data_IF_626039287368
#
_entry.id   IF_626039287368
#
_cell.length_a   1.000
_cell.length_b   1.000
_cell.length_c   1.000
_cell.angle_alpha   90.00
_cell.angle_beta   90.00
_cell.angle_gamma   90.00
#
_symmetry.space_group_name_H-M   'P 1'
#
loop_
_entity.id
_entity.type
_entity.pdbx_description
1 polymer ?
#
# COMPACT_ATOMS: atom_id res chain seq x y z
N UNK A 1 -5.48 7.55 32.90
CA UNK A 1 -4.72 9.06 34.05
C UNK A 1 -5.65 8.36 35.54
N UNK A 2 -4.98 8.84 36.82
CA UNK A 2 -5.98 9.25 37.97
C UNK A 2 -6.47 10.80 37.50
N UNK A 3 -7.52 10.91 38.48
CA UNK A 3 -8.13 11.65 39.12
C UNK A 3 -7.33 13.00 39.51
N UNK A 4 -7.47 14.03 38.95
CA UNK A 4 -6.76 15.74 39.42
C UNK A 4 -4.90 15.44 38.96
N UNK A 5 -4.62 14.47 38.04
CA UNK A 5 -3.23 14.25 37.35
C UNK A 5 -2.75 15.71 36.23
N UNK A 6 -4.27 16.42 35.80
CA UNK A 6 -3.92 17.94 35.08
C UNK A 6 -5.09 18.70 35.46
N UNK A 7 -5.08 19.69 35.10
CA UNK A 7 -6.61 20.90 35.02
C UNK A 7 -7.70 20.17 34.27
N UNK A 8 -9.16 19.74 34.61
CA UNK A 8 -9.88 18.65 34.28
C UNK A 8 -10.03 17.67 34.10
N UNK A 9 -9.32 16.48 34.79
CA UNK A 9 -9.43 15.32 35.24
C UNK A 9 -9.97 14.62 36.59
N UNK A 10 -11.00 14.91 35.87
CA UNK A 10 -13.16 14.69 36.78
C UNK A 10 -12.48 13.51 37.09
N UNK A 11 -12.28 12.55 36.42
CA UNK A 11 -12.37 10.84 36.61
C UNK A 11 -11.51 10.39 36.25
N UNK A 12 -11.12 9.04 36.50
CA UNK A 12 -9.93 8.23 36.24
C UNK A 12 -10.33 7.15 34.95
N UNK A 13 -9.45 7.59 33.82
CA UNK A 13 -9.62 6.61 32.94
C UNK A 13 -8.24 5.64 32.40
N UNK A 14 -8.79 4.68 32.51
CA UNK A 14 -7.80 3.46 31.90
C UNK A 14 -7.11 3.42 30.70
N UNK A 15 -6.16 3.52 30.45
CA UNK A 15 -5.32 3.86 29.49
C UNK A 15 -5.24 2.43 28.49
N UNK A 16 -4.44 2.33 27.28
CA UNK A 16 -4.78 1.64 26.18
C UNK A 16 -4.11 0.12 26.50
N UNK A 17 -3.08 0.39 27.35
CA UNK A 17 -2.47 -1.06 28.04
C UNK A 17 -3.13 -1.40 29.04
N UNK A 18 -4.07 -0.78 29.51
CA UNK A 18 -4.60 -1.80 31.14
C UNK A 18 -5.89 -2.27 30.05
N UNK A 19 -6.83 -1.60 29.11
CA UNK A 19 -7.72 -2.27 28.29
C UNK A 19 -7.41 -3.27 27.28
N UNK A 20 -6.24 -3.49 27.01
CA UNK A 20 -5.78 -4.43 26.65
C UNK A 20 -5.04 -5.52 26.97
N UNK A 21 -5.36 -5.63 28.43
CA UNK A 21 -4.69 -6.38 29.10
C UNK A 21 -5.07 -8.08 29.47
N UNK A 22 -4.31 -9.00 29.22
CA UNK A 22 -4.57 -10.25 28.50
C UNK A 22 -5.06 -11.24 27.16
N UNK A 23 -4.73 -9.50 26.09
CA UNK A 23 -4.65 -9.37 25.01
C UNK A 23 -3.84 -9.12 23.77
N UNK A 24 -4.27 -8.33 23.07
CA UNK A 24 -3.19 -7.59 22.35
C UNK A 24 -3.55 -6.35 21.94
N UNK A 25 -2.24 -5.26 21.72
CA UNK A 25 -2.32 -4.43 21.50
C UNK A 25 -1.34 -4.41 19.95
N UNK A 26 -2.30 -3.14 19.32
CA UNK A 26 -1.58 -2.86 17.80
C UNK A 26 -1.32 -1.59 17.80
N UNK A 27 0.00 -1.21 17.70
CA UNK A 27 0.96 -0.11 17.62
C UNK A 27 0.77 0.68 16.18
N UNK A 28 0.11 1.80 15.57
CA UNK A 28 0.14 1.75 14.80
C UNK A 28 1.46 2.96 14.09
N UNK A 29 1.81 3.57 13.37
CA UNK A 29 2.72 4.98 12.84
C UNK A 29 3.81 4.73 14.08
N UNK A 30 4.91 3.86 14.38
CA UNK A 30 5.74 3.51 15.98
C UNK A 30 6.40 4.53 15.50
N UNK A 31 6.87 5.15 14.59
CA UNK A 31 8.10 5.53 14.21
C UNK A 31 7.46 7.35 14.28
N UNK A 32 6.47 8.07 14.55
CA UNK A 32 6.22 9.39 14.34
C UNK A 32 6.27 9.37 15.93
N UNK A 33 6.48 8.42 17.08
CA UNK A 33 6.38 8.39 18.98
C UNK A 33 7.52 9.02 18.91
N UNK A 34 7.32 10.47 19.81
CA UNK A 34 7.69 11.21 20.66
C UNK A 34 9.24 10.65 21.46
N UNK A 35 10.03 10.80 21.67
CA UNK A 35 11.29 10.02 22.33
C UNK A 35 10.84 9.66 23.95
N UNK A 36 10.22 11.05 24.62
CA UNK A 36 9.95 10.64 25.74
C UNK A 36 8.94 9.61 25.78
N UNK A 37 7.79 9.18 24.87
CA UNK A 37 7.24 8.12 24.67
C UNK A 37 7.53 6.66 24.06
N UNK A 38 8.67 7.07 23.32
CA UNK A 38 9.33 5.90 23.22
C UNK A 38 10.02 5.40 24.48
N UNK A 39 10.80 6.02 25.44
CA UNK A 39 10.97 5.89 26.94
C UNK A 39 9.85 4.97 27.70
N UNK A 40 8.81 5.92 27.68
CA UNK A 40 7.93 4.77 28.24
C UNK A 40 7.22 3.47 28.22
N UNK A 41 7.17 3.24 26.55
CA UNK A 41 7.05 2.20 25.71
C UNK A 41 8.08 1.28 25.96
N UNK A 42 9.27 1.50 26.18
CA UNK A 42 10.21 0.93 26.48
C UNK A 42 10.39 0.30 27.52
N UNK A 43 9.81 0.77 29.23
CA UNK A 43 10.02 0.35 30.14
C UNK A 43 8.47 -0.59 30.79
N UNK A 44 7.51 -0.54 29.40
CA UNK A 44 6.56 -1.21 29.47
C UNK A 44 7.10 -2.52 29.05
N UNK A 45 7.77 -2.32 27.86
CA UNK A 45 8.01 -3.89 27.20
C UNK A 45 8.92 -4.44 27.83
N UNK A 46 10.24 -3.78 28.65
CA UNK A 46 11.03 -4.53 30.18
C UNK A 46 10.53 -4.78 31.39
N UNK A 47 9.79 -4.12 31.98
CA UNK A 47 9.57 -4.18 33.70
C UNK A 47 8.26 -5.34 33.27
N UNK A 48 6.80 -5.05 31.95
CA UNK A 48 6.02 -5.75 32.21
C UNK A 48 4.60 -5.14 33.10
N UNK A 49 5.35 -3.89 33.51
CA UNK A 49 4.18 -2.53 34.18
C UNK A 49 4.16 -1.77 33.55
N UNK A 50 3.20 -0.45 33.86
CA UNK A 50 2.82 0.64 34.01
C UNK A 50 2.69 1.67 34.85
N UNK A 51 3.26 3.00 35.02
CA UNK A 51 2.01 3.56 35.76
C UNK A 51 1.21 4.95 35.41
N UNK A 52 0.18 5.08 36.03
CA UNK A 52 -0.82 5.77 35.47
C UNK A 52 0.05 7.45 35.83
N UNK A 53 -0.19 8.70 34.99
CA UNK A 53 -0.33 9.86 34.97
C UNK A 53 -0.69 10.09 36.45
N UNK A 54 0.39 10.17 36.83
CA UNK A 54 -0.13 11.67 38.31
C UNK A 54 -0.11 10.13 39.93
N UNK A 55 0.42 8.63 39.17
CA UNK A 55 0.25 7.99 40.49
C UNK A 55 1.46 7.21 40.04
N UNK A 56 2.05 6.72 41.44
CA UNK A 56 3.72 6.46 41.07
C UNK A 56 3.26 4.26 41.38
N UNK A 57 2.18 4.25 41.53
CA UNK A 57 1.34 2.82 41.42
C UNK A 57 1.86 2.34 39.83
N UNK A 58 2.89 1.06 40.42
CA UNK A 58 3.04 0.18 39.22
C UNK A 58 1.95 -0.80 39.03
N UNK A 59 1.53 -0.96 37.34
CA UNK A 59 0.65 -1.93 37.42
C UNK A 59 0.95 -2.99 37.03
N UNK A 60 0.89 -4.58 36.83
CA UNK A 60 1.56 -5.42 36.02
C UNK A 60 0.73 -5.71 34.86
N UNK A 61 1.30 -5.67 33.35
CA UNK A 61 0.46 -6.03 32.68
C UNK A 61 1.04 -7.01 31.34
N UNK A 62 0.03 -7.86 30.87
CA UNK A 62 0.50 -9.08 30.08
C UNK A 62 -0.44 -8.04 28.53
N UNK A 63 0.46 -8.58 27.85
CA UNK A 63 -0.24 -7.61 26.50
C UNK A 63 0.57 -8.29 25.21
N UNK A 64 0.34 -8.86 24.72
CA UNK A 64 1.03 -9.30 22.98
C UNK A 64 0.75 -7.78 22.54
N UNK A 65 2.14 -7.27 21.98
CA UNK A 65 2.58 -5.99 21.15
C UNK A 65 2.76 -6.47 19.81
N UNK A 66 1.64 -5.97 18.72
CA UNK A 66 2.04 -5.59 17.56
C UNK A 66 2.19 -4.25 17.15
N UNK A 67 3.03 -4.27 16.00
CA UNK A 67 3.62 -2.90 15.95
C UNK A 67 4.10 -2.58 14.42
N UNK A 68 3.31 -1.62 13.79
CA UNK A 68 3.64 -0.77 12.31
C UNK A 68 4.20 0.24 12.29
N UNK A 69 4.95 -0.12 10.97
CA UNK A 69 5.72 1.77 10.51
C UNK A 69 5.17 1.81 9.40
N UNK A 70 6.10 2.61 8.39
CA UNK A 70 5.91 2.81 7.06
C UNK A 70 7.21 3.53 6.70
N UNK A 71 8.25 3.33 7.46
CA UNK A 71 9.09 4.15 7.53
C UNK A 71 10.56 2.88 7.84
N UNK A 72 11.62 3.06 6.78
CA UNK A 72 13.10 2.10 7.23
C UNK A 72 13.09 2.73 8.75
N UNK A 73 12.99 1.91 9.51
CA UNK A 73 13.12 2.45 11.06
C UNK A 73 14.92 2.55 11.39
N UNK A 74 15.78 1.55 10.99
CA UNK A 74 16.77 2.00 10.84
C UNK A 74 17.52 3.33 10.81
N UNK A 75 16.45 3.52 9.75
CA UNK A 75 17.35 5.27 9.29
C UNK A 75 16.95 5.99 10.12
N UNK A 76 15.56 5.76 10.75
CA UNK A 76 15.08 6.93 11.97
C UNK A 76 16.19 6.77 13.34
N UNK A 77 16.50 5.09 13.32
CA UNK A 77 17.77 4.98 14.70
C UNK A 77 18.91 6.05 14.14
N UNK A 78 19.40 6.24 12.97
CA UNK A 78 20.52 6.67 12.72
C UNK A 78 20.46 8.12 12.83
N UNK A 79 19.16 8.46 12.93
CA UNK A 79 19.24 10.53 12.56
C UNK A 79 18.28 10.71 14.10
N UNK A 80 18.94 9.56 15.30
CA UNK A 80 18.23 10.01 16.49
C UNK A 80 17.01 10.19 16.97
N UNK A 81 16.11 10.07 15.76
CA UNK A 81 14.36 10.37 16.17
C UNK A 81 13.74 9.10 16.71
N UNK A 82 14.40 8.11 16.70
CA UNK A 82 14.32 6.58 17.26
C UNK A 82 15.18 5.80 18.15
N UNK A 83 15.03 5.35 19.46
CA UNK A 83 15.43 4.62 19.93
C UNK A 83 16.08 3.33 19.40
N UNK A 84 17.33 3.14 19.14
CA UNK A 84 18.03 1.60 19.06
C UNK A 84 17.05 0.75 19.90
N UNK A 85 17.29 0.83 21.38
CA UNK A 85 16.79 -0.20 22.08
C UNK A 85 15.44 -0.61 22.18
N UNK A 86 14.31 0.35 21.63
CA UNK A 86 13.04 0.06 21.59
C UNK A 86 12.97 -0.48 20.22
N UNK A 87 13.84 -0.43 19.06
CA UNK A 87 13.94 -0.83 17.95
C UNK A 87 14.11 -2.55 18.33
N UNK A 88 15.17 -2.68 18.68
CA UNK A 88 15.66 -4.41 19.30
C UNK A 88 14.21 -4.74 19.90
N UNK A 89 13.34 -4.45 20.93
CA UNK A 89 12.66 -5.04 21.63
C UNK A 89 11.55 -5.25 21.09
N UNK A 90 10.79 -4.64 19.79
CA UNK A 90 9.52 -4.74 18.98
C UNK A 90 10.12 -5.52 17.73
N UNK A 91 11.72 -4.94 17.19
CA UNK A 91 11.78 -6.47 16.43
C UNK A 91 12.58 -7.52 16.26
N UNK A 92 11.54 -8.21 17.42
CA UNK A 92 11.73 -9.61 17.30
C UNK A 92 11.06 -10.74 16.05
N UNK A 93 10.38 -10.17 15.36
CA UNK A 93 9.38 -10.91 14.23
C UNK A 93 9.14 -9.64 13.11
N UNK A 94 9.78 -9.77 12.26
CA UNK A 94 9.35 -7.93 11.07
C UNK A 94 8.72 -9.37 9.93
N UNK A 95 7.70 -7.91 9.53
CA UNK A 95 6.64 -8.78 8.22
C UNK A 95 6.76 -7.79 7.43
N UNK A 96 7.78 -8.30 6.74
CA UNK A 96 7.44 -6.69 5.21
C UNK A 96 6.37 -7.00 4.59
N UNK A 97 5.90 -5.74 4.57
CA UNK A 97 4.45 -5.73 3.40
C UNK A 97 4.48 -5.16 2.44
N UNK A 98 4.41 -5.71 1.15
CA UNK A 98 4.59 -5.35 -0.08
C UNK A 98 3.93 -4.32 -0.53
N UNK A 99 4.09 -3.22 -1.49
CA UNK A 99 3.56 -2.34 -1.59
C UNK A 99 2.84 -2.85 -2.66
N UNK A 100 1.62 -2.17 -3.17
CA UNK A 100 0.59 -2.53 -4.28
C UNK A 100 1.62 -3.03 -5.58
N UNK A 101 2.24 -2.24 -5.85
CA UNK A 101 3.10 -2.60 -7.18
C UNK A 101 3.77 -3.92 -7.78
N UNK A 102 3.89 -4.33 -6.10
CA UNK A 102 4.96 -5.50 -6.30
C UNK A 102 3.95 -7.12 -5.89
N UNK A 103 2.56 -7.03 -6.16
CA UNK A 103 1.81 -8.03 -6.05
C UNK A 103 0.37 -7.34 -6.90
N UNK A 104 0.67 -7.40 -8.27
CA UNK A 104 -0.20 -6.69 -9.07
C UNK A 104 -0.84 -7.47 -9.72
N UNK A 105 -1.27 -8.92 -9.40
CA UNK A 105 -1.72 -9.64 -9.53
C UNK A 105 -3.05 -9.77 -8.44
N UNK A 106 -3.34 -9.16 -7.41
CA UNK A 106 -4.14 -9.13 -6.50
C UNK A 106 -5.19 -7.75 -6.81
N UNK A 107 -4.77 -7.00 -7.88
CA UNK A 107 -5.49 -5.87 -7.92
C UNK A 107 -6.80 -6.52 -8.60
N UNK A 108 -7.14 -7.42 -9.38
CA UNK A 108 -8.28 -7.55 -9.65
C UNK A 108 -8.94 -8.32 -9.04
N UNK A 109 -8.63 -8.88 -7.74
CA UNK A 109 -9.61 -9.15 -7.09
C UNK A 109 -9.52 -8.00 -5.80
N UNK A 110 -8.62 -7.22 -5.62
CA UNK A 110 -9.37 -6.13 -4.71
C UNK A 110 -9.98 -4.92 -5.30
N UNK A 111 -10.03 -4.96 -6.56
CA UNK A 111 -10.78 -3.90 -7.34
C UNK A 111 -12.23 -4.55 -6.96
N UNK A 112 -12.36 -5.85 -7.25
CA UNK A 112 -13.96 -6.35 -7.67
C UNK A 112 -14.62 -6.35 -6.15
N UNK A 113 -13.72 -6.20 -4.76
CA UNK A 113 -14.39 -6.56 -3.63
C UNK A 113 -14.50 -4.78 -3.12
N UNK A 114 -13.72 -4.02 -3.61
CA UNK A 114 -14.05 -2.74 -2.90
C UNK A 114 -15.35 -2.62 -4.04
N UNK A 115 -15.51 -2.55 -5.15
CA UNK A 115 -16.99 -2.56 -6.48
C UNK A 115 -18.23 -3.21 -5.61
N UNK A 116 -17.94 -4.45 -5.10
CA UNK A 116 -19.43 -5.21 -4.67
C UNK A 116 -19.43 -4.32 -2.97
N UNK A 117 -17.98 -3.67 -2.34
CA UNK A 117 -18.67 -3.13 -1.22
C UNK A 117 -19.17 -1.87 -1.32
N UNK A 118 -18.70 -0.67 -2.24
CA UNK A 118 -19.57 0.31 -2.78
C UNK A 118 -21.07 0.36 -3.32
N UNK A 119 -21.05 -0.60 -4.15
CA UNK A 119 -22.27 -0.70 -4.79
C UNK A 119 -23.50 -0.83 -3.70
N UNK A 120 -22.68 -1.84 -2.77
CA UNK A 120 -23.83 -1.81 -1.70
C UNK A 120 -24.06 -0.81 -0.95
N UNK A 121 -23.18 0.41 -0.62
CA UNK A 121 -23.15 0.86 0.38
C UNK A 121 -24.01 2.46 -0.25
N UNK A 122 -23.63 2.12 -1.75
CA UNK A 122 -24.20 3.51 -2.42
C UNK A 122 -25.88 3.12 -3.06
N UNK A 123 -26.03 1.76 -2.91
CA UNK A 123 -27.49 1.51 -3.67
C UNK A 123 -26.96 1.83 -5.41
N UNK A 124 -25.94 1.30 -5.48
CA UNK A 124 -25.72 1.29 -7.47
C UNK A 124 -25.95 0.21 -8.05
N UNK A 125 -26.16 -0.17 -9.64
CA UNK A 125 -26.42 -1.13 -10.14
C UNK A 125 -25.14 -1.60 -11.26
N UNK A 126 -23.65 -1.51 -10.39
CA UNK A 126 -22.84 -2.04 -11.13
C UNK A 126 -22.71 -3.42 -10.77
N UNK A 127 -21.97 -4.51 -11.35
CA UNK A 127 -22.20 -5.62 -11.14
C UNK A 127 -20.66 -6.18 -11.86
N UNK A 128 -20.24 -5.61 -12.66
CA UNK A 128 -18.80 -5.94 -13.29
C UNK A 128 -17.88 -5.31 -13.54
N UNK A 129 -16.45 -5.50 -13.94
CA UNK A 129 -15.45 -4.62 -14.20
C UNK A 129 -14.93 -5.12 -15.48
N UNK A 130 -15.01 -4.54 -17.00
CA UNK A 130 -14.51 -4.20 -17.73
C UNK A 130 -13.07 -4.34 -17.76
N UNK A 131 -12.31 -5.32 -18.83
CA UNK A 131 -11.20 -6.22 -19.31
C UNK A 131 -9.96 -4.71 -19.29
N UNK A 132 -10.91 -3.87 -19.62
CA UNK A 132 -9.82 -2.73 -20.45
C UNK A 132 -9.79 -1.26 -19.16
N UNK A 133 -11.03 -1.74 -18.31
CA UNK A 133 -10.36 -1.07 -16.44
C UNK A 133 -9.58 -1.90 -15.99
N UNK A 134 -9.88 -3.28 -15.82
CA UNK A 134 -8.89 -4.29 -15.10
C UNK A 134 -7.26 -3.89 -15.40
N UNK A 135 -7.65 -4.05 -16.96
CA UNK A 135 -5.90 -3.84 -17.50
C UNK A 135 -5.57 -2.14 -17.23
N UNK A 136 -6.10 -1.43 -17.17
CA UNK A 136 -6.09 0.41 -16.76
C UNK A 136 -5.39 0.26 -15.25
N UNK A 137 -6.15 -0.55 -14.42
CA UNK A 137 -5.85 -0.78 -13.21
C UNK A 137 -4.20 -0.98 -12.73
N UNK A 138 -3.91 -2.19 -13.60
CA UNK A 138 -2.94 -2.92 -13.17
C UNK A 138 -1.74 -2.74 -14.00
N UNK A 139 -2.00 -1.78 -14.68
CA UNK A 139 -0.43 -0.99 -15.68
C UNK A 139 -0.13 0.76 -14.88
N UNK A 140 -1.56 0.78 -13.50
CA UNK A 140 -0.90 1.79 -13.28
C UNK A 140 0.08 1.67 -12.12
N UNK A 141 1.25 2.36 -11.72
CA UNK A 141 2.02 2.27 -10.70
C UNK A 141 1.86 2.10 -9.21
N UNK A 142 0.62 2.62 -8.67
CA UNK A 142 0.23 2.49 -7.46
C UNK A 142 1.41 3.11 -6.42
N UNK A 143 1.49 5.03 -6.36
CA UNK A 143 2.59 5.07 -5.48
C UNK A 143 2.36 5.06 -4.30
N UNK A 144 0.55 5.24 -4.00
CA UNK A 144 0.25 4.70 -2.78
C UNK A 144 0.44 3.71 -2.18
N UNK A 145 -0.54 3.47 -1.54
CA UNK A 145 -1.28 1.74 -1.16
C UNK A 145 -2.32 1.19 -1.56
N UNK A 146 -3.03 0.15 -0.84
CA UNK A 146 -4.08 -0.29 -1.52
C UNK A 146 -5.04 0.66 -1.31
N UNK A 147 -5.52 1.72 0.03
CA UNK A 147 -6.16 2.54 -0.13
C UNK A 147 -5.94 3.14 -1.47
N UNK A 148 -5.29 3.79 -2.18
CA UNK A 148 -5.17 4.59 -3.39
C UNK A 148 -6.09 3.82 -4.11
N UNK A 149 -6.08 2.68 -4.71
CA UNK A 149 -6.63 1.57 -5.50
C UNK A 149 -8.55 1.86 -4.98
N UNK A 150 -8.37 1.44 -3.46
CA UNK A 150 -9.67 1.42 -2.78
C UNK A 150 -10.57 2.86 -3.45
N UNK A 151 -9.78 3.97 -3.17
CA UNK A 151 -10.46 5.50 -3.70
C UNK A 151 -10.79 5.54 -4.75
N UNK A 152 -10.15 4.71 -5.84
CA UNK A 152 -10.45 5.12 -7.65
C UNK A 152 -11.47 4.26 -7.39
N UNK A 153 -11.65 2.84 -7.11
CA UNK A 153 -12.77 1.66 -7.31
C UNK A 153 -13.85 2.65 -6.81
N UNK A 154 -13.89 3.22 -5.60
CA UNK A 154 -14.90 4.03 -4.61
C UNK A 154 -15.61 5.10 -5.51
N UNK A 155 -14.62 6.08 -5.98
CA UNK A 155 -15.21 7.25 -6.82
C UNK A 155 -15.83 6.71 -8.73
N UNK A 156 -15.24 5.71 -9.02
CA UNK A 156 -15.88 4.97 -10.45
C UNK A 156 -16.85 4.55 -10.17
N UNK A 157 -17.37 3.59 -8.95
CA UNK A 157 -18.68 3.42 -8.70
C UNK A 157 -19.54 4.69 -8.17
N UNK A 158 -19.18 5.69 -7.63
CA UNK A 158 -20.09 6.65 -7.27
C UNK A 158 -20.20 7.36 -8.89
N UNK A 159 -19.18 7.48 -9.46
CA UNK A 159 -19.85 8.36 -11.23
C UNK A 159 -20.36 7.52 -12.31
N UNK A 160 -20.55 6.05 -12.07
CA UNK A 160 -21.18 5.19 -12.65
C UNK A 160 -22.68 5.50 -13.05
N UNK A 161 -22.82 5.43 -14.23
CA UNK A 161 -24.32 5.18 -14.85
C UNK A 161 -24.48 3.67 -15.43
N UNK A 162 -23.25 2.91 -15.69
CA UNK A 162 -23.47 1.34 -16.05
C UNK A 162 -23.72 0.83 -15.39
N UNK A 163 -23.80 -0.55 -15.61
CA UNK A 163 -23.96 -1.65 -14.91
C UNK A 163 -22.32 -2.31 -15.12
N UNK A 164 -21.31 -1.65 -15.51
CA UNK A 164 -19.94 -2.11 -16.20
C UNK A 164 -19.20 -0.92 -15.73
N UNK A 165 -18.00 -1.04 -15.03
CA UNK A 165 -16.60 0.08 -14.94
C UNK A 165 -16.11 -0.20 -16.32
N UNK A 166 -15.98 0.55 -17.28
CA UNK A 166 -15.29 1.07 -18.36
C UNK A 166 -14.04 1.24 -18.13
N UNK A 167 -12.94 1.55 -18.61
CA UNK A 167 -11.59 2.30 -18.81
C UNK A 167 -12.01 3.62 -18.55
N UNK A 168 -12.73 4.14 -19.34
CA UNK A 168 -13.06 5.24 -19.04
C UNK A 168 -13.63 5.96 -17.59
N UNK A 169 -14.27 5.11 -16.99
CA UNK A 169 -14.36 5.38 -15.54
C UNK A 169 -14.01 5.04 -14.47
N UNK A 170 -12.31 4.71 -14.74
CA UNK A 170 -11.66 5.00 -14.03
C UNK A 170 -10.09 6.05 -14.28
N UNK A 171 -10.60 7.30 -13.16
CA UNK A 171 -10.13 8.08 -13.18
C UNK A 171 -8.75 7.82 -12.66
N UNK A 172 -7.09 7.56 -12.72
CA UNK A 172 -5.72 6.91 -11.92
C UNK A 172 -5.73 8.86 -11.68
N UNK A 173 -5.19 9.06 -10.94
CA UNK A 173 -4.47 10.15 -10.20
C UNK A 173 -3.34 9.97 -11.35
N UNK A 174 -2.61 11.08 -11.95
CA UNK A 174 -2.35 11.62 -12.52
C UNK A 174 -0.87 11.77 -11.87
N UNK A 175 0.04 10.21 -12.31
CA UNK A 175 1.77 10.28 -11.59
C UNK A 175 2.26 11.51 -11.90
N UNK A 176 2.39 12.51 -11.52
CA UNK A 176 3.39 14.08 -12.31
C UNK A 176 4.56 13.17 -12.52
N UNK A 177 5.25 12.66 -13.24
CA UNK A 177 6.37 12.25 -13.43
C UNK A 177 7.24 12.45 -12.54
N UNK A 178 7.42 11.78 -11.52
CA UNK A 178 8.55 12.31 -10.15
C UNK A 178 9.73 13.04 -10.69
N UNK A 179 9.63 14.36 -10.94
CA UNK A 179 10.95 15.11 -11.49
C UNK A 179 11.06 15.05 -12.89
N UNK A 180 10.85 15.99 -14.30
CA UNK A 180 11.30 16.08 -15.03
C UNK A 180 12.96 16.40 -14.85
N UNK A 181 13.70 15.38 -14.74
CA UNK A 181 15.02 16.07 -14.12
C UNK A 181 15.22 15.72 -15.62
N UNK A 182 15.95 16.50 -16.34
CA UNK A 182 17.21 17.01 -17.66
C UNK A 182 16.14 17.82 -18.24
N UNK A 183 16.71 17.61 -19.26
CA UNK A 183 16.26 18.24 -21.08
C UNK A 183 14.82 18.17 -21.52
N UNK A 184 13.71 18.91 -21.87
CA UNK A 184 12.73 18.43 -22.14
C UNK A 184 12.88 17.05 -23.69
N UNK A 185 14.19 17.17 -24.15
CA UNK A 185 14.19 15.92 -25.02
C UNK A 185 14.21 14.57 -24.40
N UNK A 186 14.87 14.54 -22.90
CA UNK A 186 15.29 13.24 -21.87
C UNK A 186 14.01 12.92 -21.28
N UNK A 187 13.19 14.11 -21.09
CA UNK A 187 11.94 13.48 -20.54
C UNK A 187 11.07 13.38 -21.34
N UNK A 188 11.13 13.92 -22.46
CA UNK A 188 10.34 13.16 -23.55
C UNK A 188 10.42 11.43 -23.59
N UNK A 189 11.77 11.08 -23.77
CA UNK A 189 12.29 10.20 -24.30
C UNK A 189 11.93 9.02 -22.61
N UNK A 190 11.80 9.68 -21.70
CA UNK A 190 11.66 8.80 -20.00
C UNK A 190 9.97 8.33 -20.65
N UNK A 191 9.21 9.20 -20.63
CA UNK A 191 8.12 9.53 -20.99
C UNK A 191 6.74 8.12 -21.97
N UNK A 192 7.88 8.90 -23.10
CA UNK A 192 7.77 7.56 -24.26
C UNK A 192 7.72 5.96 -24.21
N UNK A 193 9.17 5.72 -23.45
CA UNK A 193 9.93 4.87 -23.02
C UNK A 193 8.85 3.71 -22.05
N UNK A 194 8.53 5.28 -20.62
CA UNK A 194 7.78 4.04 -19.92
C UNK A 194 6.23 3.50 -20.26
N UNK A 195 5.87 5.14 -21.29
CA UNK A 195 4.93 4.02 -21.95
C UNK A 195 4.74 3.19 -22.98
N UNK A 196 5.70 2.68 -23.66
CA UNK A 196 6.43 1.94 -24.48
C UNK A 196 6.15 0.27 -23.95
N UNK A 197 6.98 0.62 -22.94
CA UNK A 197 7.43 -0.68 -21.54
C UNK A 197 5.99 -1.06 -21.16
N UNK A 198 5.00 -0.71 -20.38
CA UNK A 198 3.56 -0.49 -19.87
C UNK A 198 2.83 -1.40 -21.24
N UNK A 199 3.01 -0.39 -22.28
CA UNK A 199 1.80 -0.61 -23.26
C UNK A 199 2.04 -2.31 -23.67
N UNK A 200 3.16 -2.48 -23.88
CA UNK A 200 4.06 -4.15 -24.58
C UNK A 200 3.72 -4.77 -23.35
N UNK A 201 4.09 -4.83 -22.09
CA UNK A 201 3.74 -5.61 -21.27
C UNK A 201 2.38 -6.00 -20.62
N UNK A 202 1.58 -4.92 -21.05
CA UNK A 202 -0.11 -5.47 -21.03
C UNK A 202 -0.65 -5.94 -21.91
N UNK A 203 -0.26 -5.61 -23.54
CA UNK A 203 -0.26 -6.48 -24.44
C UNK A 203 0.08 -7.91 -24.30
N UNK A 204 1.76 -8.46 -23.74
CA UNK A 204 1.76 -9.34 -23.48
C UNK A 204 1.01 -10.24 -22.71
N UNK A 205 0.24 -9.60 -21.59
CA UNK A 205 -0.38 -10.62 -20.38
C UNK A 205 -1.23 -10.46 -21.07
N UNK A 206 -2.99 -10.00 -21.41
CA UNK A 206 -3.95 -9.56 -22.44
C UNK A 206 -4.19 -11.31 -23.29
N UNK A 207 -2.87 -11.36 -23.65
CA UNK A 207 -2.68 -12.28 -24.84
C UNK A 207 -1.60 -13.91 -24.49
N UNK A 208 -1.42 -13.94 -23.09
CA UNK A 208 -0.90 -14.69 -22.36
C UNK A 208 0.26 -15.02 -23.16
N UNK A 209 1.88 -14.41 -22.98
CA UNK A 209 2.55 -14.22 -24.02
C UNK A 209 2.70 -14.74 -25.13
N UNK A 210 1.55 -14.29 -25.74
CA UNK A 210 1.55 -14.69 -27.41
C UNK A 210 2.18 -13.29 -28.40
N UNK A 211 3.18 -13.07 -28.54
CA UNK A 211 3.92 -12.06 -29.43
C UNK A 211 3.43 -11.81 -30.61
N UNK A 212 2.53 -13.03 -31.26
CA UNK A 212 1.95 -13.05 -32.77
C UNK A 212 0.59 -12.52 -32.43
N UNK A 213 0.08 -12.66 -31.46
CA UNK A 213 -1.21 -11.86 -31.22
C UNK A 213 -0.94 -10.16 -30.80
N UNK A 214 -0.12 -10.53 -29.85
CA UNK A 214 0.27 -9.45 -29.20
C UNK A 214 0.45 -8.32 -30.36
N UNK A 215 1.42 -9.02 -31.13
CA UNK A 215 2.14 -7.88 -32.49
C UNK A 215 1.01 -7.77 -33.53
N UNK A 216 0.10 -8.56 -33.43
CA UNK A 216 -1.15 -7.87 -34.31
C UNK A 216 -2.17 -7.12 -33.69
N UNK A 217 -2.28 -6.82 -32.26
CA UNK A 217 -3.48 -6.64 -31.71
C UNK A 217 -2.61 -4.71 -31.83
N UNK A 218 -1.47 -4.64 -31.74
CA UNK A 218 -0.41 -3.79 -31.46
C UNK A 218 -0.37 -2.97 -32.98
N UNK A 219 -0.23 -3.62 -34.07
CA UNK A 219 -0.48 -2.90 -35.25
C UNK A 219 0.67 -3.17 -35.70
N UNK A 220 1.93 -3.68 -35.06
CA UNK A 220 2.93 -3.97 -35.59
C UNK A 220 3.49 -5.29 -35.85
N UNK A 221 4.78 -5.20 -37.11
CA UNK A 221 4.79 -6.46 -37.19
C UNK A 221 5.64 -7.33 -35.88
N UNK A 222 5.80 -8.50 -35.85
CA UNK A 222 6.22 -9.36 -35.07
C UNK A 222 7.91 -8.90 -34.47
N UNK A 223 8.83 -8.68 -35.12
CA UNK A 223 10.14 -8.60 -35.76
C UNK A 223 10.19 -7.27 -35.19
N UNK A 224 9.63 -6.23 -35.77
CA UNK A 224 9.57 -4.76 -34.87
C UNK A 224 9.14 -5.27 -33.71
N UNK A 225 8.02 -5.79 -33.30
CA UNK A 225 7.44 -6.04 -31.79
C UNK A 225 8.33 -6.78 -30.68
N UNK A 226 9.26 -7.74 -31.63
CA UNK A 226 10.48 -8.59 -30.52
C UNK A 226 11.46 -7.38 -30.68
N UNK A 227 11.76 -6.70 -31.41
CA UNK A 227 13.05 -5.77 -30.64
C UNK A 227 12.23 -4.82 -29.73
N UNK A 228 11.23 -4.31 -29.84
CA UNK A 228 10.60 -3.73 -28.68
C UNK A 228 10.92 -4.03 -27.18
N UNK A 229 10.62 -5.70 -27.31
CA UNK A 229 10.95 -6.51 -26.23
C UNK A 229 11.64 -6.70 -25.44
N UNK A 230 12.68 -6.54 -26.86
CA UNK A 230 14.60 -7.28 -26.24
C UNK A 230 15.10 -5.62 -25.69
N UNK A 231 14.32 -4.82 -26.56
CA UNK A 231 14.72 -3.39 -26.14
C UNK A 231 14.37 -2.66 -24.36
N UNK A 232 13.08 -3.14 -24.16
CA UNK A 232 12.91 -2.75 -22.56
C UNK A 232 13.15 -4.05 -21.61
N UNK A 233 13.99 -5.40 -22.18
CA UNK A 233 14.04 -6.54 -21.37
C UNK A 233 12.78 -6.79 -20.74
N UNK A 234 12.09 -7.11 -21.37
CA UNK A 234 10.57 -8.00 -20.93
C UNK A 234 10.88 -9.60 -20.97
N UNK A 235 11.00 -9.85 -19.93
CA UNK A 235 11.05 -11.43 -19.40
C UNK A 235 9.19 -11.90 -20.52
N UNK A 236 9.14 -12.47 -21.21
CA UNK A 236 8.13 -13.38 -21.85
C UNK A 236 8.39 -15.08 -21.19
N UNK A 237 9.29 -15.00 -20.77
CA UNK A 237 9.34 -16.56 -20.50
C UNK A 237 8.20 -16.60 -19.17
N UNK A 238 8.77 -15.34 -18.15
CA UNK A 238 8.08 -15.79 -16.95
C UNK A 238 6.69 -15.42 -17.01
N UNK A 239 5.95 -14.57 -18.06
CA UNK A 239 4.63 -14.55 -18.38
C UNK A 239 4.20 -15.38 -19.11
N UNK A 240 4.77 -16.67 -19.71
CA UNK A 240 3.81 -17.78 -20.25
C UNK A 240 4.02 -19.01 -19.06
N UNK A 241 4.55 -19.00 -17.75
CA UNK A 241 5.00 -19.80 -16.86
C UNK A 241 4.06 -19.50 -15.54
N UNK A 242 2.97 -18.92 -15.28
CA UNK A 242 1.87 -18.71 -14.94
C UNK A 242 1.10 -19.93 -14.68
N UNK A 243 0.88 -21.21 -15.82
CA UNK A 243 0.25 -22.03 -15.22
C UNK A 243 1.11 -23.43 -16.29
N UNK A 244 1.54 -23.66 -15.04
CA UNK A 244 1.53 -25.39 -15.14
C UNK A 244 0.97 -25.92 -13.56
#
# INVERSE_FOLDING_TARGET
>A
HEKGAFTGALTARKGRFEMAEGGTLLLDEIGDMSLPMQVKLLRVLQEGTLERLGSNTSIPIDVRIIAASKGDMEALVAQGTFRQDLLYRLNVVTIPLPPLRERREDIPLLSRHFMDHYTAEFHKDVTDIASDAVQKLMCYDWPGNVRELENVVERSVVFSTDRVLRGSDIELPVSEPSSFAGSFQEAKANVITQFEKKYIHGLLISHDGNITRAAKSAGKNRRAFWELIRKYEIDVASLRATRQ
#
